data_IF_773268709358
#
_entry.id   IF_773268709358
#
_cell.length_a   1.000
_cell.length_b   1.000
_cell.length_c   1.000
_cell.angle_alpha   90.00
_cell.angle_beta   90.00
_cell.angle_gamma   90.00
#
_symmetry.space_group_name_H-M   'P 1'
#
loop_
_entity.id
_entity.type
_entity.pdbx_description
1 polymer ?
#
# COMPACT_ATOMS: atom_id res chain seq x y z
N UNK A 1 8.60 -6.46 2.74
CA UNK A 1 8.92 -7.26 4.01
C UNK A 1 10.33 -7.35 4.68
N UNK A 2 11.29 -7.39 4.60
CA UNK A 2 12.47 -7.53 5.27
C UNK A 2 12.64 -6.01 5.85
N UNK A 3 12.75 -4.95 4.69
CA UNK A 3 13.16 -3.71 4.88
C UNK A 3 11.94 -2.82 6.27
N UNK A 4 10.22 -3.87 5.95
CA UNK A 4 9.63 -3.27 7.24
C UNK A 4 9.90 -3.97 8.56
N UNK A 5 10.30 -5.04 8.69
CA UNK A 5 10.50 -5.95 9.69
C UNK A 5 12.06 -5.11 10.28
N UNK A 6 13.38 -4.54 9.54
CA UNK A 6 14.19 -3.53 10.10
C UNK A 6 14.12 -2.42 10.47
N UNK A 7 12.68 -1.86 10.00
CA UNK A 7 12.52 -0.60 10.36
C UNK A 7 11.55 -1.05 11.75
N UNK A 8 10.90 -1.64 12.13
CA UNK A 8 9.66 -1.79 13.06
C UNK A 8 10.22 -2.69 14.68
N UNK A 9 11.23 -4.03 14.19
CA UNK A 9 11.84 -4.41 15.50
C UNK A 9 12.83 -3.51 15.87
N UNK A 10 14.03 -2.95 14.95
CA UNK A 10 14.63 -2.21 15.00
C UNK A 10 14.86 -1.20 16.07
N UNK A 11 13.78 -0.26 15.45
CA UNK A 11 13.30 0.70 16.27
C UNK A 11 12.75 0.50 17.45
N UNK A 12 11.64 -0.27 17.93
CA UNK A 12 11.54 -1.23 19.25
C UNK A 12 12.71 -1.83 19.77
N UNK A 13 13.26 -2.20 19.29
CA UNK A 13 14.75 -2.59 19.97
C UNK A 13 15.95 -1.53 20.82
N UNK A 14 15.52 -0.33 19.53
CA UNK A 14 16.70 0.63 20.06
C UNK A 14 15.58 1.54 21.37
N UNK A 15 14.36 1.37 21.13
CA UNK A 15 13.70 1.82 22.49
C UNK A 15 13.33 1.10 23.61
N UNK A 16 14.15 0.36 23.99
CA UNK A 16 14.10 -0.68 24.92
C UNK A 16 12.59 -0.83 24.89
N UNK A 17 11.73 -1.33 23.87
CA UNK A 17 10.44 -1.58 23.92
C UNK A 17 9.44 -0.57 24.69
N UNK A 18 10.08 0.43 24.68
CA UNK A 18 9.30 1.57 25.60
C UNK A 18 8.83 2.63 24.23
N UNK A 19 7.63 2.15 23.81
CA UNK A 19 7.37 2.22 22.94
C UNK A 19 5.93 1.50 22.39
N UNK A 20 5.24 2.65 21.55
CA UNK A 20 3.77 2.03 21.14
C UNK A 20 3.45 1.89 19.55
N UNK A 21 2.99 0.93 19.06
CA UNK A 21 3.10 1.25 17.79
C UNK A 21 2.22 1.07 16.78
N UNK A 22 1.28 2.38 16.41
CA UNK A 22 0.32 2.99 15.54
C UNK A 22 0.62 2.69 14.43
N UNK A 23 -0.65 1.55 13.92
CA UNK A 23 -0.85 0.82 12.61
C UNK A 23 -1.43 0.97 12.07
N UNK A 24 -1.60 1.57 10.78
CA UNK A 24 -2.65 1.92 9.98
C UNK A 24 -2.95 0.66 9.67
N UNK A 25 -4.76 0.66 9.71
CA UNK A 25 -5.65 -0.41 9.80
C UNK A 25 -5.90 -0.49 8.05
N UNK A 26 -5.06 -0.15 7.31
CA UNK A 26 -5.18 -0.37 5.82
C UNK A 26 -3.50 -0.86 5.43
N UNK A 27 -2.73 -1.17 6.48
CA UNK A 27 -1.07 -1.86 6.33
C UNK A 27 -1.21 -2.98 5.53
N UNK A 28 -0.23 -3.40 4.61
CA UNK A 28 0.38 -4.95 3.66
C UNK A 28 0.36 -5.76 5.06
N UNK A 29 0.32 -7.06 4.77
CA UNK A 29 0.62 -8.03 6.21
C UNK A 29 2.23 -8.14 6.60
N UNK A 30 3.07 -7.55 5.66
CA UNK A 30 4.44 -7.28 5.85
C UNK A 30 4.67 -6.07 6.54
N UNK A 31 3.94 -5.22 6.82
CA UNK A 31 4.00 -4.54 8.03
C UNK A 31 2.88 -4.64 9.53
N UNK A 32 1.81 -4.97 9.47
CA UNK A 32 1.00 -5.26 10.35
C UNK A 32 1.13 -6.97 11.24
N UNK A 33 1.88 -7.86 10.57
CA UNK A 33 2.56 -9.41 11.27
C UNK A 33 3.50 -9.02 11.96
N UNK A 34 4.82 -7.94 11.06
CA UNK A 34 5.84 -7.14 12.03
C UNK A 34 5.23 -6.97 13.03
N UNK A 35 4.82 -5.93 12.93
CA UNK A 35 4.30 -5.10 14.27
C UNK A 35 3.78 -5.94 15.38
N UNK A 36 3.05 -6.78 14.93
CA UNK A 36 2.05 -8.29 15.66
C UNK A 36 2.97 -8.45 16.80
N UNK A 37 4.43 -8.98 16.03
CA UNK A 37 5.38 -9.88 16.84
C UNK A 37 6.04 -8.73 17.38
N UNK A 38 6.40 -7.91 17.00
CA UNK A 38 7.73 -6.84 17.70
C UNK A 38 7.59 -6.76 19.13
N UNK A 39 6.66 -7.36 20.32
CA UNK A 39 6.66 -7.63 21.22
C UNK A 39 6.50 -6.00 22.15
N UNK A 40 5.63 -4.99 21.61
CA UNK A 40 4.96 -4.04 22.11
C UNK A 40 3.76 -3.44 21.97
N UNK A 41 3.04 -2.56 22.99
CA UNK A 41 1.62 -2.71 22.56
C UNK A 41 1.45 -2.23 21.10
N UNK A 42 0.43 -2.78 20.20
CA UNK A 42 0.01 -2.22 18.98
C UNK A 42 -1.37 -1.57 19.12
N UNK A 43 -1.44 -0.34 18.61
CA UNK A 43 -2.85 0.20 18.71
C UNK A 43 -2.85 0.50 17.18
N UNK A 44 -4.44 0.17 16.66
CA UNK A 44 -4.75 0.64 14.84
C UNK A 44 -5.17 1.84 15.16
N UNK A 45 -4.46 2.20 14.05
CA UNK A 45 -5.01 3.56 13.24
C UNK A 45 -5.70 3.68 12.28
N UNK A 46 -6.91 4.40 12.86
CA UNK A 46 -8.29 4.33 11.86
C UNK A 46 -7.99 5.33 10.63
N UNK A 47 -8.81 4.40 9.72
CA UNK A 47 -8.92 5.53 8.39
C UNK A 47 -10.59 5.78 7.51
N UNK A 48 -10.63 6.76 7.03
CA UNK A 48 -11.79 7.39 6.67
C UNK A 48 -12.45 6.51 5.43
N UNK A 49 -13.58 6.53 5.09
CA UNK A 49 -14.50 5.41 4.20
C UNK A 49 -13.62 5.75 2.95
N UNK A 50 -12.81 6.70 2.65
CA UNK A 50 -12.41 6.94 1.40
C UNK A 50 -11.17 6.09 1.73
N UNK A 51 -10.54 5.74 2.34
CA UNK A 51 -9.36 4.79 3.10
C UNK A 51 -7.70 5.88 3.03
N UNK A 52 -8.29 7.25 3.49
CA UNK A 52 -6.92 7.67 3.82
C UNK A 52 -6.94 7.46 5.32
N UNK A 53 -6.15 7.58 6.14
CA UNK A 53 -5.46 7.92 6.91
C UNK A 53 -6.80 8.91 8.10
N UNK A 54 -6.83 8.46 9.28
CA UNK A 54 -8.24 9.74 10.17
C UNK A 54 -7.03 10.42 10.38
N UNK A 55 -7.04 11.53 10.09
CA UNK A 55 -5.93 12.39 10.75
C UNK A 55 -6.22 12.64 11.94
N UNK A 56 -7.73 13.58 11.73
CA UNK A 56 -8.34 13.66 13.19
C UNK A 56 -8.74 13.19 14.44
N UNK A 57 -8.37 11.36 14.15
CA UNK A 57 -7.89 10.79 15.45
C UNK A 57 -6.87 10.44 15.42
N UNK A 58 -5.86 10.68 14.23
CA UNK A 58 -4.24 10.62 14.99
C UNK A 58 -4.34 11.92 15.77
N UNK A 59 -4.81 13.16 15.78
CA UNK A 59 -4.42 14.30 16.44
C UNK A 59 -5.37 13.74 17.89
N UNK A 60 -6.56 13.41 17.67
CA UNK A 60 -6.98 13.47 18.90
C UNK A 60 -6.61 11.94 20.30
N UNK A 61 -5.79 10.88 19.31
CA UNK A 61 -5.13 10.20 20.04
C UNK A 61 -4.35 10.24 20.96
N UNK A 62 -3.04 11.46 20.10
CA UNK A 62 -1.59 11.88 20.14
C UNK A 62 -1.76 12.81 21.32
N UNK A 63 -2.83 13.60 21.09
CA UNK A 63 -3.09 14.72 22.38
C UNK A 63 -3.29 14.48 23.79
N UNK A 64 -3.96 13.07 23.74
CA UNK A 64 -3.99 12.10 25.01
C UNK A 64 -3.30 11.20 25.46
N UNK A 65 -1.68 11.29 24.67
CA UNK A 65 -0.67 10.54 24.82
C UNK A 65 -0.14 10.65 26.46
N UNK A 66 0.35 9.61 26.88
CA UNK A 66 1.10 9.39 28.18
C UNK A 66 2.03 8.93 28.06
N UNK A 67 3.12 9.68 27.94
CA UNK A 67 4.71 9.19 27.51
C UNK A 67 5.22 7.83 28.34
N UNK A 68 4.69 8.20 29.71
CA UNK A 68 5.09 7.23 30.96
C UNK A 68 4.24 5.79 30.64
N UNK A 69 3.19 6.07 30.19
CA UNK A 69 2.62 4.64 30.07
C UNK A 69 2.50 3.55 28.59
N UNK A 70 2.32 4.85 27.41
CA UNK A 70 2.64 4.64 26.49
C UNK A 70 3.54 4.65 25.71
N UNK A 71 5.08 4.95 26.36
CA UNK A 71 5.97 5.36 25.83
C UNK A 71 6.18 6.27 24.43
N UNK A 72 6.95 5.84 23.67
CA UNK A 72 7.14 6.73 22.69
C UNK A 72 6.51 6.11 21.15
N UNK A 73 5.79 6.96 20.43
CA UNK A 73 4.52 6.81 19.56
C UNK A 73 5.66 6.65 18.22
N UNK A 74 4.87 5.30 17.99
CA UNK A 74 5.70 4.68 16.20
C UNK A 74 4.70 4.92 15.52
N UNK A 75 4.54 5.43 14.35
CA UNK A 75 3.47 5.63 13.65
C UNK A 75 4.19 4.15 12.22
N UNK A 76 3.28 3.90 11.57
CA UNK A 76 3.23 2.81 10.47
C UNK A 76 2.65 3.50 9.30
N UNK A 77 2.67 3.62 8.47
CA UNK A 77 1.86 4.36 7.46
C UNK A 77 2.01 3.63 6.11
N UNK A 78 1.34 3.26 5.17
CA UNK A 78 1.71 3.25 3.85
C UNK A 78 1.80 4.49 3.01
N UNK A 79 2.74 4.41 1.78
CA UNK A 79 2.65 5.53 0.72
C UNK A 79 1.24 5.56 0.19
N UNK A 80 1.18 4.53 -0.79
CA UNK A 80 -0.16 4.45 -1.06
C UNK A 80 -0.72 2.57 -1.22
N UNK A 81 -1.71 2.47 -0.72
CA UNK A 81 -2.49 1.49 -0.62
C UNK A 81 -2.62 0.61 -1.85
N UNK A 82 -2.05 -1.38 -1.68
CA UNK A 82 -1.67 -1.61 -2.62
C UNK A 82 -3.01 -2.25 -3.49
N UNK A 83 -4.62 -2.38 -3.03
CA UNK A 83 -5.69 -2.46 -2.85
C UNK A 83 -6.52 -1.11 -4.11
N UNK A 84 -7.20 -0.40 -3.10
CA UNK A 84 -7.46 0.97 -3.85
C UNK A 84 -6.64 1.86 -4.46
N UNK A 85 -5.66 1.70 -4.07
CA UNK A 85 -4.25 2.85 -5.13
C UNK A 85 -4.43 4.00 -4.01
N UNK A 86 -5.34 4.24 -2.85
CA UNK A 86 -5.26 5.56 -2.73
C UNK A 86 -4.50 5.86 -1.86
N UNK A 87 -3.63 7.31 -1.94
CA UNK A 87 -2.34 7.76 -1.39
C UNK A 87 -2.63 8.64 0.00
N UNK A 88 -1.59 8.21 0.62
CA UNK A 88 -1.83 8.54 1.97
C UNK A 88 -1.48 10.37 2.53
N UNK A 89 -1.73 10.62 3.56
CA UNK A 89 -1.50 11.76 3.98
C UNK A 89 -0.12 11.27 5.20
N UNK A 90 1.33 11.27 4.40
CA UNK A 90 2.51 10.46 5.32
C UNK A 90 2.78 11.91 5.62
N UNK A 91 3.18 12.98 5.04
CA UNK A 91 3.52 14.33 5.22
C UNK A 91 3.18 14.92 6.27
N UNK A 92 1.43 15.02 6.13
CA UNK A 92 0.62 15.27 7.44
C UNK A 92 0.93 14.51 8.91
N UNK A 93 0.64 13.10 8.57
CA UNK A 93 0.85 12.20 9.99
C UNK A 93 1.76 12.12 10.42
N UNK A 94 3.49 12.74 9.77
CA UNK A 94 4.36 12.29 9.92
C UNK A 94 4.84 14.04 10.85
N UNK A 95 4.08 14.53 11.06
CA UNK A 95 4.07 16.28 11.16
C UNK A 95 3.33 16.13 12.50
N UNK A 96 2.30 15.35 12.75
CA UNK A 96 1.46 15.75 13.86
C UNK A 96 2.43 13.65 14.83
N UNK A 97 2.94 13.38 14.30
CA UNK A 97 3.63 12.32 15.07
C UNK A 97 4.91 12.94 16.05
N UNK A 98 5.50 13.47 15.10
CA UNK A 98 6.64 14.36 15.41
C UNK A 98 6.50 15.39 16.41
N UNK A 99 5.43 16.27 16.35
CA UNK A 99 4.89 17.35 17.38
C UNK A 99 4.76 16.43 18.62
N UNK A 100 4.56 15.39 18.60
CA UNK A 100 4.14 14.32 19.70
C UNK A 100 5.27 13.58 20.38
N UNK A 101 6.64 13.92 19.25
CA UNK A 101 8.14 13.38 20.31
C UNK A 101 8.21 11.89 19.19
N UNK A 102 7.22 11.44 18.65
CA UNK A 102 7.00 10.18 17.74
C UNK A 102 8.16 10.04 16.85
N UNK A 103 7.83 9.01 16.36
CA UNK A 103 8.57 8.72 14.50
C UNK A 103 7.58 7.83 14.10
N UNK A 104 7.80 7.72 12.48
CA UNK A 104 7.38 7.49 11.70
C UNK A 104 7.77 6.52 10.87
N UNK A 105 7.40 5.36 10.46
CA UNK A 105 8.24 4.64 9.46
C UNK A 105 6.88 4.61 8.06
N UNK A 106 7.43 4.42 6.69
CA UNK A 106 6.69 4.48 5.57
C UNK A 106 6.80 3.17 4.71
N UNK A 107 5.83 2.44 4.48
CA UNK A 107 5.86 1.22 3.37
C UNK A 107 5.58 2.26 2.20
N UNK A 108 6.63 2.46 1.50
CA UNK A 108 6.58 3.30 0.37
C UNK A 108 6.60 2.31 -1.49
N UNK A 109 6.71 0.78 -0.93
CA UNK A 109 6.32 -0.13 -1.61
C UNK A 109 5.86 0.39 -3.01
N UNK A 110 4.16 0.70 -2.70
CA UNK A 110 4.13 0.89 -4.22
C UNK A 110 3.81 2.37 -4.63
N UNK A 111 4.64 3.26 -4.11
CA UNK A 111 4.76 4.35 -4.02
C UNK A 111 5.97 4.90 -5.50
N UNK A 112 7.27 3.86 -5.14
CA UNK A 112 8.95 4.42 -5.94
C UNK A 112 7.88 4.15 -7.80
N UNK A 113 8.60 5.06 -8.30
CA UNK A 113 8.13 4.73 -9.51
C UNK A 113 6.58 5.35 -10.33
N UNK A 114 5.81 5.59 -9.13
CA UNK A 114 4.22 5.91 -9.61
C UNK A 114 4.06 7.00 -9.28
N UNK A 115 4.29 7.71 -7.87
CA UNK A 115 4.62 9.53 -7.73
C UNK A 115 5.87 9.78 -6.73
N UNK A 116 5.82 10.72 -6.60
CA UNK A 116 7.07 11.29 -6.17
C UNK A 116 7.62 10.81 -4.86
N UNK A 117 8.80 10.02 -4.36
CA UNK A 117 8.63 10.10 -3.32
C UNK A 117 10.28 10.78 -2.89
N UNK A 118 10.23 11.66 -2.24
CA UNK A 118 10.86 12.65 -1.38
C UNK A 118 10.76 12.53 0.09
N UNK A 119 11.93 12.02 0.91
CA UNK A 119 11.80 11.64 2.24
C UNK A 119 11.69 12.94 2.99
N UNK A 120 12.93 13.85 2.36
CA UNK A 120 12.50 15.78 2.98
C UNK A 120 11.04 16.05 2.74
N UNK A 121 10.11 15.75 2.12
CA UNK A 121 9.22 16.32 1.28
C UNK A 121 8.06 15.33 2.40
N UNK A 122 8.34 13.98 2.92
CA UNK A 122 7.60 13.44 3.45
C UNK A 122 7.91 13.24 5.38
N UNK A 123 8.97 13.93 5.68
CA UNK A 123 9.11 13.93 6.74
C UNK A 123 9.28 12.97 7.35
N UNK A 124 9.08 11.25 7.37
CA UNK A 124 9.88 9.97 7.77
C UNK A 124 10.98 9.56 8.56
N UNK A 125 10.80 8.86 9.00
CA UNK A 125 12.12 8.62 10.14
C UNK A 125 12.86 7.32 9.00
N UNK A 126 11.85 6.13 8.57
CA UNK A 126 12.25 5.22 7.85
C UNK A 126 11.15 5.13 6.86
N UNK A 127 11.81 4.56 5.72
CA UNK A 127 10.98 4.43 4.66
C UNK A 127 11.65 2.86 3.88
N UNK A 128 10.43 2.31 4.01
CA UNK A 128 10.58 1.15 2.77
C UNK A 128 10.29 1.14 1.23
N UNK A 129 11.33 0.10 0.73
CA UNK A 129 10.95 -0.04 -0.95
C UNK A 129 11.08 -1.70 -1.15
N UNK A 130 10.86 -1.50 -2.68
CA UNK A 130 10.79 -2.90 -2.70
C UNK A 130 10.99 -3.03 -4.16
N UNK A 131 12.06 -3.77 -5.26
CA UNK A 131 12.97 -3.47 -6.55
C UNK A 131 11.20 -3.93 -7.07
N UNK A 132 10.76 -4.99 -7.25
CA UNK A 132 9.98 -5.71 -8.18
C UNK A 132 8.64 -5.21 -8.28
N UNK A 133 8.38 -4.38 -7.23
CA UNK A 133 7.52 -3.14 -7.67
C UNK A 133 7.67 -2.11 -8.75
N UNK A 134 8.56 -1.62 -9.26
CA UNK A 134 8.56 -0.63 -9.76
C UNK A 134 9.80 -1.32 -11.02
N UNK A 135 10.00 -2.64 -11.30
CA UNK A 135 10.61 -3.89 -12.46
C UNK A 135 11.72 -4.29 -12.41
N UNK A 136 12.01 -4.20 -11.08
CA UNK A 136 13.73 -4.52 -10.90
C UNK A 136 13.19 -6.06 -10.53
N UNK A 137 14.54 -6.59 -9.49
CA UNK A 137 14.60 -8.06 -9.30
C UNK A 137 13.81 -8.28 -7.91
N UNK A 138 13.12 -9.50 -8.11
CA UNK A 138 12.37 -10.25 -7.03
C UNK A 138 13.58 -9.96 -5.83
N UNK A 139 13.53 -10.08 -4.59
CA UNK A 139 14.46 -10.83 -3.49
C UNK A 139 15.56 -9.53 -2.73
N UNK A 140 14.87 -8.03 -3.63
CA UNK A 140 15.71 -7.15 -2.83
C UNK A 140 14.44 -5.64 -2.82
N UNK A 141 15.25 -5.33 -1.64
CA UNK A 141 14.52 -4.20 -1.66
C UNK A 141 15.40 -2.88 -0.09
N UNK A 142 14.89 -2.23 -0.17
CA UNK A 142 16.07 -0.90 0.77
C UNK A 142 15.05 -0.28 1.70
N UNK A 143 15.59 -0.01 2.54
CA UNK A 143 15.43 0.85 3.85
C UNK A 143 16.39 2.11 3.94
N UNK A 144 15.95 2.98 3.99
CA UNK A 144 16.24 4.30 4.36
C UNK A 144 15.72 4.67 5.81
N UNK A 145 16.68 5.08 6.07
CA UNK A 145 16.66 5.48 7.79
C UNK A 145 17.07 7.17 7.52
N UNK A 146 16.42 7.97 8.46
CA UNK A 146 16.76 9.60 8.50
C UNK A 146 18.36 9.56 9.49
N UNK A 147 19.09 10.17 9.00
CA UNK A 147 20.01 10.36 10.04
C UNK A 147 20.10 10.80 11.59
N UNK A 148 20.41 10.01 12.41
CA UNK A 148 20.29 10.27 13.71
C UNK A 148 18.44 9.57 14.30
N UNK A 149 18.07 9.00 13.71
CA UNK A 149 16.95 7.73 13.92
C UNK A 149 17.20 7.03 14.71
N UNK A 150 16.78 6.35 15.74
CA UNK A 150 17.07 5.29 16.24
C UNK A 150 16.62 3.95 15.98
N UNK A 151 18.02 2.96 15.48
CA UNK A 151 17.69 1.87 14.88
C UNK A 151 18.91 0.64 15.63
N UNK A 152 18.33 -0.27 16.04
CA UNK A 152 19.34 -1.64 16.32
C UNK A 152 19.55 -2.20 15.08
N UNK A 153 20.84 -3.08 14.79
CA UNK A 153 20.40 -4.43 14.03
C UNK A 153 19.18 -5.55 14.37
N UNK A 154 18.68 -6.05 13.46
CA UNK A 154 17.85 -7.38 14.12
C UNK A 154 18.60 -8.54 13.16
N UNK A 155 19.47 -8.60 11.98
CA UNK A 155 20.03 -9.55 11.57
C UNK A 155 21.30 -9.06 11.97
N UNK A 156 22.16 -10.24 12.69
CA UNK A 156 23.28 -10.33 13.19
C UNK A 156 24.19 -10.83 12.60
N UNK A 157 25.36 -10.24 12.42
CA UNK A 157 26.98 -11.15 11.73
C UNK A 157 28.47 -9.84 11.83
N UNK A 158 28.61 -10.34 10.31
CA UNK A 158 29.98 -8.95 10.17
C UNK A 158 29.00 -7.86 9.74
N UNK A 159 30.35 -6.87 9.37
CA UNK A 159 29.44 -5.32 9.09
C UNK A 159 29.11 -4.92 8.45
N UNK A 160 28.15 -5.70 7.52
CA UNK A 160 27.72 -5.09 5.82
C UNK A 160 26.35 -4.15 6.49
N UNK A 161 26.35 -3.38 5.25
CA UNK A 161 24.96 -2.31 5.10
C UNK A 161 25.36 -1.24 6.33
N UNK A 162 26.49 -1.21 7.15
CA UNK A 162 26.78 -0.08 8.05
C UNK A 162 26.71 -0.83 9.94
N UNK A 163 26.80 -1.92 9.41
CA UNK A 163 26.47 -2.97 10.50
C UNK A 163 24.86 -2.86 10.85
N UNK A 164 24.04 -2.40 10.19
CA UNK A 164 22.44 -2.67 10.44
C UNK A 164 21.74 -3.70 10.08
N UNK A 165 22.28 -4.24 8.96
CA UNK A 165 22.07 -5.72 8.81
C UNK A 165 23.13 -6.61 7.80
N UNK A 166 23.46 -7.37 8.32
CA UNK A 166 24.36 -8.83 8.01
C UNK A 166 24.32 -9.85 7.36
N UNK A 167 25.30 -9.74 6.61
CA UNK A 167 25.30 -10.71 5.17
C UNK A 167 25.95 -10.43 4.31
N UNK A 168 26.44 -11.06 3.24
CA UNK A 168 26.85 -10.33 2.31
C UNK A 168 25.67 -10.16 1.09
N UNK A 169 25.99 -8.57 0.32
CA UNK A 169 24.94 -7.91 -0.03
C UNK A 169 24.87 -8.77 -1.62
N UNK A 170 23.55 -8.61 -1.80
CA UNK A 170 23.24 -9.20 -3.28
C UNK A 170 23.53 -7.84 -4.32
N UNK A 171 24.98 -8.21 -4.59
CA UNK A 171 25.11 -6.92 -5.42
C UNK A 171 24.70 -7.27 -6.86
N UNK A 172 24.23 -7.76 -7.62
CA UNK A 172 22.97 -8.13 -8.79
C UNK A 172 21.89 -7.22 -8.74
N UNK A 173 21.30 -7.89 -7.91
CA UNK A 173 19.84 -7.73 -7.21
C UNK A 173 19.93 -5.75 -6.84
N UNK A 174 20.98 -5.53 -6.02
CA UNK A 174 21.20 -3.96 -5.79
C UNK A 174 21.44 -3.16 -7.06
N UNK A 175 22.23 -3.66 -7.86
CA UNK A 175 22.29 -2.44 -9.28
C UNK A 175 21.17 -3.08 -9.70
N UNK A 176 20.46 -3.70 -9.99
CA UNK A 176 18.99 -3.91 -10.89
C UNK A 176 17.97 -3.52 -10.25
N UNK A 177 17.97 -3.63 -8.82
CA UNK A 177 17.19 -2.10 -8.23
C UNK A 177 17.25 -1.01 -9.01
N UNK A 178 18.96 -0.25 -8.62
CA UNK A 178 19.24 1.03 -9.35
C UNK A 178 18.36 1.57 -10.43
N UNK A 179 18.89 0.68 -11.11
CA UNK A 179 18.55 0.69 -12.71
C UNK A 179 16.86 0.86 -13.28
N UNK A 180 16.20 -0.30 -12.10
CA UNK A 180 15.00 -0.14 -12.07
C UNK A 180 13.96 0.89 -11.53
N UNK A 181 14.52 1.60 -10.41
CA UNK A 181 14.10 3.32 -10.07
C UNK A 181 14.93 4.44 -10.50
N UNK A 182 15.94 4.57 -11.32
CA UNK A 182 16.33 5.46 -12.07
C UNK A 182 14.94 5.47 -13.71
N UNK A 183 14.84 4.39 -14.04
CA UNK A 183 13.84 4.01 -14.74
C UNK A 183 12.16 4.68 -14.83
N UNK A 184 12.36 3.83 -13.36
CA UNK A 184 10.65 3.99 -12.74
C UNK A 184 10.77 5.62 -12.65
N UNK A 185 11.54 6.81 -12.48
CA UNK A 185 11.30 7.84 -11.64
C UNK A 185 11.47 9.12 -13.34
N UNK A 186 12.43 8.08 -14.43
CA UNK A 186 12.15 8.66 -15.79
C UNK A 186 10.91 8.56 -16.74
N UNK A 187 10.22 7.76 -16.21
CA UNK A 187 8.63 7.21 -17.14
C UNK A 187 7.56 7.23 -15.83
N UNK A 188 8.07 8.29 -14.80
CA UNK A 188 6.51 8.04 -13.88
C UNK A 188 5.37 8.95 -14.52
N UNK A 189 5.85 10.41 -15.53
CA UNK A 189 5.24 10.91 -15.68
C UNK A 189 4.35 10.31 -17.04
N UNK A 190 4.55 9.32 -17.81
CA UNK A 190 3.77 8.56 -18.21
C UNK A 190 2.79 7.41 -17.93
N UNK A 191 2.74 7.19 -16.86
CA UNK A 191 2.38 6.55 -15.80
C UNK A 191 1.14 6.94 -15.19
N UNK A 192 1.66 8.65 -14.73
CA UNK A 192 0.35 9.26 -14.39
C UNK A 192 -0.41 10.09 -15.08
N UNK A 193 0.08 9.63 -16.72
CA UNK A 193 -1.04 10.13 -17.86
C UNK A 193 -1.98 9.32 -18.02
N UNK A 194 -1.82 7.97 -16.91
CA UNK A 194 -3.06 6.88 -17.15
C UNK A 194 -4.24 7.31 -16.57
N UNK A 195 -4.16 8.42 -15.82
CA UNK A 195 -5.49 8.61 -15.07
C UNK A 195 -6.76 9.00 -15.39
N UNK A 196 -6.33 10.10 -16.43
CA UNK A 196 -7.60 10.21 -17.17
C UNK A 196 -8.33 8.68 -18.15
N UNK A 197 -7.75 7.76 -18.27
CA UNK A 197 -8.15 6.56 -18.69
C UNK A 197 -8.80 5.88 -17.84
N UNK A 198 -8.05 6.04 -16.49
CA UNK A 198 -9.05 4.96 -15.41
C UNK A 198 -9.93 6.18 -14.93
N UNK A 199 -10.52 6.78 -14.90
CA UNK A 199 -11.32 8.10 -14.61
C UNK A 199 -12.91 7.46 -15.78
N UNK A 200 -12.08 7.72 -17.05
CA UNK A 200 -12.81 7.36 -17.93
C UNK A 200 -13.39 6.02 -17.79
N UNK A 201 -12.80 4.97 -18.06
CA UNK A 201 -13.15 3.71 -17.30
C UNK A 201 -14.16 3.36 -16.06
N UNK A 202 -13.67 3.75 -15.18
CA UNK A 202 -14.63 3.93 -13.65
C UNK A 202 -16.10 4.96 -13.93
N UNK A 203 -16.43 5.81 -14.59
CA UNK A 203 -17.13 6.90 -14.63
C UNK A 203 -18.32 5.67 -15.81
N UNK A 204 -17.67 5.08 -17.03
CA UNK A 204 -18.29 4.12 -17.91
C UNK A 204 -18.99 2.86 -17.05
N UNK A 205 -17.57 1.93 -16.26
CA UNK A 205 -18.64 0.90 -15.18
C UNK A 205 -19.80 1.55 -14.46
N UNK A 206 -19.31 2.63 -13.70
CA UNK A 206 -20.73 3.29 -12.91
C UNK A 206 -22.02 3.42 -13.88
N UNK A 207 -21.64 3.91 -14.65
CA UNK A 207 -22.89 4.41 -15.85
C UNK A 207 -23.82 3.06 -16.28
N UNK A 208 -22.76 2.20 -16.79
CA UNK A 208 -23.15 1.11 -17.53
C UNK A 208 -23.82 0.03 -16.83
N UNK A 209 -22.97 0.01 -15.59
CA UNK A 209 -23.51 -1.81 -14.42
C UNK A 209 -23.09 -1.37 -13.28
N UNK A 210 -23.87 -0.26 -12.54
CA UNK A 210 -23.69 0.89 -11.34
C UNK A 210 -22.71 0.07 -10.37
N UNK A 211 -21.27 -0.08 -10.38
CA UNK A 211 -20.14 -0.37 -9.61
C UNK A 211 -20.04 0.47 -8.79
N UNK A 212 -19.46 0.38 -7.31
CA UNK A 212 -18.93 1.57 -6.82
C UNK A 212 -17.55 1.44 -6.40
N UNK A 213 -16.84 2.27 -6.95
CA UNK A 213 -15.45 2.44 -6.72
C UNK A 213 -14.75 3.19 -5.62
N UNK A 214 -14.07 2.11 -5.03
CA UNK A 214 -13.34 2.10 -3.85
C UNK A 214 -12.47 3.52 -3.92
N UNK A 215 -12.00 3.96 -2.57
CA UNK A 215 -11.27 5.52 -3.04
C UNK A 215 -11.51 6.91 -3.74
N UNK A 216 -12.91 6.49 -3.99
CA UNK A 216 -13.06 7.44 -5.25
C UNK A 216 -13.14 8.96 -4.34
N UNK A 217 -12.71 9.92 -4.88
CA UNK A 217 -13.01 11.40 -4.42
C UNK A 217 -11.67 11.73 -3.51
N UNK A 218 -10.75 10.74 -3.60
CA UNK A 218 -9.09 10.98 -3.26
C UNK A 218 -8.25 10.91 -4.16
N UNK A 219 -6.40 11.48 -3.46
CA UNK A 219 -5.86 11.07 -4.43
C UNK A 219 -5.23 9.64 -4.82
N UNK A 220 -4.88 9.47 -5.91
CA UNK A 220 -4.76 7.75 -6.31
C UNK A 220 -4.07 7.96 -7.04
N UNK A 221 -3.65 6.41 -7.33
CA UNK A 221 -2.37 5.84 -8.03
C UNK A 221 -2.77 5.95 -9.20
N UNK A 222 -2.84 6.55 -10.39
CA UNK A 222 -3.27 6.46 -11.95
C UNK A 222 -3.32 5.74 -12.46
N UNK A 223 -2.57 4.31 -11.99
CA UNK A 223 -2.74 2.78 -12.81
C UNK A 223 -3.57 1.90 -12.12
N UNK A 224 -4.49 2.12 -10.78
CA UNK A 224 -5.03 1.07 -10.03
C UNK A 224 -6.12 1.71 -9.79
N UNK A 225 -7.04 0.61 -10.42
CA UNK A 225 -8.80 1.08 -9.74
C UNK A 225 -9.42 -0.28 -9.06
N UNK A 226 -10.21 -0.34 -7.68
CA UNK A 226 -10.50 -1.16 -7.20
C UNK A 226 -12.19 -0.61 -7.47
N UNK A 227 -13.19 -1.85 -7.56
CA UNK A 227 -14.56 -1.37 -7.93
C UNK A 227 -15.37 -2.93 -7.59
N UNK A 228 -16.51 -2.85 -6.83
CA UNK A 228 -17.30 -3.73 -6.93
C UNK A 228 -19.25 -3.68 -7.84
N UNK A 229 -19.37 -4.40 -7.81
CA UNK A 229 -21.18 -4.38 -7.99
C UNK A 229 -21.52 -5.49 -7.54
N UNK A 230 -22.72 -5.70 -6.47
CA UNK A 230 -23.39 -6.70 -5.74
C UNK A 230 -23.71 -7.82 -6.39
N UNK A 231 -23.65 -9.03 -6.00
CA UNK A 231 -24.07 -9.78 -6.79
C UNK A 231 -22.69 -10.90 -7.92
N UNK A 232 -21.73 -10.16 -8.37
CA UNK A 232 -20.83 -10.69 -8.81
C UNK A 232 -19.08 -10.97 -8.41
N UNK A 233 -19.43 -11.93 -7.88
CA UNK A 233 -18.21 -13.01 -7.18
C UNK A 233 -17.05 -12.39 -7.55
N UNK A 234 -15.95 -12.27 -6.78
CA UNK A 234 -14.81 -11.66 -7.29
C UNK A 234 -13.60 -12.86 -8.00
N UNK A 235 -14.24 -14.47 -7.74
CA UNK A 235 -13.24 -15.16 -8.28
C UNK A 235 -14.34 -15.69 -9.41
N UNK A 236 -15.63 -15.66 -10.01
CA UNK A 236 -16.41 -15.47 -11.19
C UNK A 236 -15.80 -14.48 -12.12
N UNK A 237 -15.11 -12.77 -11.41
CA UNK A 237 -14.92 -11.92 -12.50
C UNK A 237 -13.29 -12.44 -12.73
N UNK A 238 -12.34 -13.09 -12.28
CA UNK A 238 -11.42 -13.50 -12.38
C UNK A 238 -11.00 -14.33 -13.41
N UNK A 239 -11.97 -15.52 -13.45
CA UNK A 239 -12.26 -16.50 -14.04
C UNK A 239 -12.33 -15.88 -15.34
N UNK A 240 -13.65 -15.18 -15.46
CA UNK A 240 -14.40 -14.74 -16.54
C UNK A 240 -13.72 -13.60 -17.42
N UNK A 241 -12.99 -12.74 -16.80
CA UNK A 241 -11.90 -12.27 -17.57
C UNK A 241 -10.39 -12.49 -18.22
N UNK A 242 -10.01 -13.69 -17.29
CA UNK A 242 -9.09 -14.43 -17.55
C UNK A 242 -8.99 -15.29 -19.13
N UNK A 243 -10.33 -16.04 -18.99
CA UNK A 243 -10.98 -16.70 -20.42
C UNK A 243 -11.04 -15.07 -21.43
N UNK A 244 -11.31 -14.18 -21.29
CA UNK A 244 -11.74 -13.00 -22.07
C UNK A 244 -10.57 -12.02 -22.23
N UNK A 245 -9.06 -13.00 -22.21
CA UNK A 245 -7.62 -12.32 -22.13
C UNK A 245 -7.00 -11.03 -20.95
N UNK A 246 -7.69 -11.03 -20.21
CA UNK A 246 -7.85 -9.54 -19.00
C UNK A 246 -7.17 -10.20 -17.68
N UNK A 247 -6.06 -10.25 -16.85
CA UNK A 247 -5.81 -10.76 -16.27
C UNK A 247 -6.16 -9.65 -14.99
N UNK A 248 -7.12 -9.88 -14.18
CA UNK A 248 -7.26 -9.31 -12.91
C UNK A 248 -6.87 -10.03 -11.92
N UNK A 249 -7.35 -8.82 -10.61
CA UNK A 249 -6.75 -9.75 -9.22
C UNK A 249 -8.02 -8.98 -8.47
N UNK A 250 -8.64 -10.49 -7.73
CA UNK A 250 -9.53 -10.38 -6.78
C UNK A 250 -9.38 -9.06 -5.73
N UNK A 251 -9.82 -8.57 -4.86
CA UNK A 251 -9.95 -7.35 -4.43
C UNK A 251 -8.86 -7.41 -3.05
N UNK A 252 -8.69 -8.37 -2.28
CA UNK A 252 -8.22 -9.01 -1.59
C UNK A 252 -6.72 -9.73 -2.45
N UNK A 253 -5.81 -8.99 -2.82
CA UNK A 253 -4.58 -9.35 -3.85
C UNK A 253 -3.49 -10.41 -3.19
N UNK A 254 -3.32 -10.55 -1.60
CA UNK A 254 -1.83 -11.26 -1.55
C UNK A 254 -2.61 -12.62 -0.45
N UNK A 255 -3.58 -13.52 -0.81
CA UNK A 255 -3.38 -14.68 -0.48
C UNK A 255 -3.62 -15.48 -1.09
N UNK A 256 -2.62 -16.33 -1.00
CA UNK A 256 -2.19 -17.93 -2.31
C UNK A 256 -3.13 -18.82 -1.54
N UNK A 257 -4.51 -18.67 -2.88
CA UNK A 257 -5.12 -20.10 -3.14
C UNK A 257 -6.81 -19.99 -2.79
N UNK A 258 -6.73 -18.78 -1.87
CA UNK A 258 -8.35 -18.57 -1.16
C UNK A 258 -8.37 -17.17 -1.15
N UNK A 259 -9.70 -16.84 -1.50
CA UNK A 259 -10.70 -15.33 -1.58
C UNK A 259 -10.84 -15.28 -0.03
N UNK A 260 -9.93 -14.37 1.02
CA UNK A 260 -10.03 -13.82 2.21
C UNK A 260 -11.28 -12.67 1.77
N UNK A 261 -11.59 -11.96 2.66
CA UNK A 261 -12.26 -10.73 2.92
C UNK A 261 -10.87 -9.88 2.86
N UNK A 262 -10.91 -8.26 2.07
CA UNK A 262 -10.27 -7.70 2.13
C UNK A 262 -10.26 -6.84 3.54
N UNK A 263 -9.22 -7.13 4.23
CA UNK A 263 -8.80 -5.86 5.62
C UNK A 263 -9.06 -4.66 5.34
N UNK A 264 -8.72 -3.91 4.40
CA UNK A 264 -8.59 -2.90 3.69
C UNK A 264 -10.16 -2.22 3.48
N UNK A 265 -10.77 -2.74 2.73
CA UNK A 265 -12.16 -2.54 1.93
C UNK A 265 -13.30 -2.60 3.82
N UNK A 266 -13.09 -3.81 4.58
CA UNK A 266 -13.50 -4.05 5.92
C UNK A 266 -13.28 -2.81 7.10
N UNK A 267 -11.85 -1.97 6.60
CA UNK A 267 -11.28 -1.11 7.81
C UNK A 267 -11.97 0.41 6.89
N UNK A 268 -12.60 0.71 5.98
CA UNK A 268 -13.03 1.36 4.77
C UNK A 268 -14.70 1.62 5.40
N UNK A 269 -14.93 0.71 6.00
CA UNK A 269 -16.82 0.25 6.64
C UNK A 269 -17.25 -0.45 5.40
N UNK A 270 -17.13 -0.61 4.52
CA UNK A 270 -17.61 -1.67 2.82
C UNK A 270 -18.38 -3.03 3.47
N UNK A 271 -19.18 -3.48 3.46
CA UNK A 271 -19.70 -4.94 3.69
C UNK A 271 -19.41 -5.80 3.21
N UNK A 272 -19.90 -6.92 3.35
CA UNK A 272 -19.08 -7.72 2.91
C UNK A 272 -19.34 -8.39 1.48
N UNK A 273 -20.45 -8.10 1.77
CA UNK A 273 -21.28 -9.07 0.27
C UNK A 273 -20.31 -8.05 -0.92
N UNK A 274 -20.60 -6.52 -0.90
CA UNK A 274 -19.95 -5.86 -1.56
C UNK A 274 -18.24 -6.17 -2.01
N UNK A 275 -17.68 -6.05 -0.77
CA UNK A 275 -15.87 -6.78 -0.65
C UNK A 275 -15.89 -7.77 -1.11
N UNK A 276 -16.63 -8.92 -0.87
CA UNK A 276 -16.04 -10.05 -1.55
C UNK A 276 -16.62 -10.02 -3.02
N UNK A 277 -17.30 -8.95 -3.73
CA UNK A 277 -17.14 -8.69 -5.39
C UNK A 277 -16.56 -7.95 -5.91
N UNK A 278 -15.73 -7.27 -5.15
CA UNK A 278 -14.01 -6.79 -5.39
C UNK A 278 -12.98 -7.16 -6.30
N UNK A 279 -12.89 -6.35 -7.51
CA UNK A 279 -12.04 -6.81 -8.15
C UNK A 279 -10.87 -5.53 -7.72
N UNK A 280 -9.31 -5.24 -8.69
CA UNK A 280 -9.01 -5.02 -8.58
C UNK A 280 -7.98 -4.90 -9.97
N UNK A 281 -7.65 -3.62 -10.90
CA UNK A 281 -7.24 -3.30 -12.16
C UNK A 281 -6.37 -2.88 -11.93
N UNK A 282 -5.04 -3.49 -12.45
CA UNK A 282 -3.48 -2.99 -12.13
C UNK A 282 -3.48 -2.70 -13.50
N UNK A 283 -3.03 -1.48 -14.26
CA UNK A 283 -1.85 -1.30 -15.24
C UNK A 283 -0.25 -0.99 -14.87
N UNK A 284 0.24 -1.20 -15.93
CA UNK A 284 1.97 -1.38 -15.79
C UNK A 284 2.39 0.17 -17.17
N UNK A 285 3.37 -0.08 -16.47
CA UNK A 285 4.75 0.77 -17.42
C UNK A 285 4.46 0.70 -19.12
N UNK A 286 3.96 -0.23 -19.48
CA UNK A 286 3.46 -0.40 -21.01
C UNK A 286 2.78 -0.47 -21.19
N UNK A 287 1.12 -0.01 -20.64
CA UNK A 287 -0.05 0.02 -20.76
C UNK A 287 -0.02 1.19 -21.10
N UNK A 288 -1.06 1.41 -22.18
CA UNK A 288 -1.42 2.53 -22.81
C UNK A 288 -3.18 2.77 -22.79
N UNK A 289 -3.70 4.07 -22.74
CA UNK A 289 -5.12 4.24 -22.64
C UNK A 289 -6.06 3.46 -23.19
N UNK A 290 -5.93 2.80 -24.12
CA UNK A 290 -6.98 1.84 -25.11
C UNK A 290 -6.88 0.58 -24.16
N UNK A 291 -6.00 -0.15 -23.02
CA UNK A 291 -6.09 -0.95 -22.69
C UNK A 291 -7.02 -1.20 -21.51
N UNK A 292 -7.54 0.16 -21.32
CA UNK A 292 -8.70 0.65 -19.83
C UNK A 292 -10.02 0.32 -20.75
N UNK A 293 -9.74 0.72 -22.43
CA UNK A 293 -10.95 0.19 -22.86
C UNK A 293 -11.42 -1.34 -22.56
N UNK A 294 -10.28 -1.76 -23.72
CA UNK A 294 -10.43 -2.79 -23.54
C UNK A 294 -10.67 -4.30 -22.24
N UNK A 295 -9.83 -3.79 -21.51
CA UNK A 295 -10.77 -4.15 -20.03
C UNK A 295 -11.77 -3.78 -19.53
N UNK A 296 -12.79 -2.61 -19.55
CA UNK A 296 -14.06 -2.14 -19.87
C UNK A 296 -15.07 -3.07 -20.57
N UNK A 297 -14.39 -3.46 -21.81
CA UNK A 297 -15.74 -4.11 -22.27
C UNK A 297 -15.50 -5.50 -22.09
N UNK A 298 -14.45 -6.31 -21.75
CA UNK A 298 -14.28 -7.35 -21.47
C UNK A 298 -15.00 -7.56 -19.81
N UNK A 299 -14.31 -6.41 -19.18
CA UNK A 299 -15.68 -6.91 -17.64
C UNK A 299 -17.18 -6.50 -17.59
N UNK A 300 -17.51 -5.53 -18.47
CA UNK A 300 -18.86 -5.39 -19.09
C UNK A 300 -19.37 -6.48 -19.59
N UNK A 301 -18.65 -7.09 -20.53
CA UNK A 301 -19.50 -8.49 -21.13
C UNK A 301 -19.65 -9.38 -20.26
N UNK A 302 -18.98 -9.78 -19.53
CA UNK A 302 -18.86 -10.42 -18.45
C UNK A 302 -20.04 -10.23 -17.08
N UNK A 303 -20.07 -9.02 -16.78
CA UNK A 303 -21.62 -8.84 -16.04
C UNK A 303 -22.82 -8.53 -16.45
N UNK A 304 -22.67 -8.60 -17.95
CA UNK A 304 -24.00 -8.61 -18.88
C UNK A 304 -24.36 -10.13 -18.68
N UNK A 305 -23.33 -11.12 -18.94
CA UNK A 305 -24.00 -12.80 -18.58
C UNK A 305 -24.64 -12.95 -17.14
N UNK A 306 -23.54 -12.61 -16.35
CA UNK A 306 -23.85 -12.90 -15.16
C UNK A 306 -24.83 -12.17 -14.24
N UNK A 307 -24.51 -10.68 -13.97
CA UNK A 307 -25.65 -10.07 -13.04
C UNK A 307 -26.45 -9.22 -13.58
N UNK A 308 -25.83 -8.75 -14.86
CA UNK A 308 -26.79 -7.39 -15.72
C UNK A 308 -27.94 -8.37 -16.39
N UNK A 309 -28.13 -9.80 -16.03
CA UNK A 309 -29.12 -10.24 -17.03
C UNK A 309 -30.56 -9.61 -16.22
N UNK A 310 -30.97 -9.02 -16.50
CA UNK A 310 -32.68 -8.02 -16.34
C UNK A 310 -33.05 -6.92 -16.58
N UNK A 311 -33.29 -6.45 -17.36
CA UNK A 311 -34.37 -5.94 -17.38
C UNK A 311 -35.47 -5.74 -18.88
#
# INVERSE_FOLDING_TARGET
TEANALALHGVVAQLEQKCTLLVSAIEHEAVTKNASYAGVAVETAYVTPHGTLDLDWLRDRLARWDTVRDGTPVLAIMLANNETGVIQPVAEAATIVREAGGLTHCDAVQGLGKVMVNVGLLGVDYLALSAHKVGGPQGVGALWVRSGAPLKPVLFGSGQERSLRSGTENLSGIAGFGAAAEAGARDMGKLQGLAAARDAMEARLEAEAGVTVFGKGVERLAQTSNFAVAGFRAETQVMALDLGGVAVSSGSACSSGKVKRSLVLSAMGVDDALSESAVRLSFGWASKPADFDVATDAWLAAARRTVLKTG
#
